data_IF_718374775879
#
_entry.id   IF_718374775879
#
_cell.length_a   1.000
_cell.length_b   1.000
_cell.length_c   1.000
_cell.angle_alpha   90.00
_cell.angle_beta   90.00
_cell.angle_gamma   90.00
#
_symmetry.space_group_name_H-M   'P 1'
#
loop_
_entity.id
_entity.type
_entity.pdbx_description
1 polymer ?
#
# COMPACT_ATOMS: atom_id res chain seq x y z
N UNK A 1 -20.78 -20.32 -30.58
CA UNK A 1 -21.64 -19.71 -30.20
C UNK A 1 -21.20 -19.10 -28.85
N UNK A 2 -20.67 -18.14 -28.15
CA UNK A 2 -19.81 -18.17 -26.85
C UNK A 2 -21.65 -17.50 -25.74
N UNK A 3 -21.49 -18.24 -24.87
CA UNK A 3 -22.89 -17.76 -24.04
C UNK A 3 -22.06 -16.57 -23.23
N UNK A 4 -22.63 -15.26 -23.47
CA UNK A 4 -22.60 -13.95 -22.80
C UNK A 4 -23.23 -14.05 -21.31
N UNK A 5 -22.45 -14.46 -20.01
CA UNK A 5 -23.21 -14.29 -18.67
C UNK A 5 -22.91 -12.94 -18.83
N UNK A 6 -24.00 -12.28 -18.63
CA UNK A 6 -24.57 -10.94 -17.81
C UNK A 6 -25.16 -10.99 -16.66
N UNK A 7 -24.06 -10.43 -15.67
CA UNK A 7 -24.83 -10.02 -14.34
C UNK A 7 -25.24 -8.98 -14.11
N UNK A 8 -26.87 -8.90 -14.41
CA UNK A 8 -27.43 -7.46 -14.07
C UNK A 8 -26.88 -6.86 -12.82
N UNK A 9 -26.62 -5.69 -13.01
CA UNK A 9 -26.37 -4.36 -12.60
C UNK A 9 -24.93 -4.26 -11.99
N UNK A 10 -23.53 -4.89 -12.55
CA UNK A 10 -22.28 -5.19 -12.85
C UNK A 10 -21.85 -4.34 -13.79
N UNK A 11 -20.78 -3.41 -13.58
CA UNK A 11 -20.45 -2.38 -13.92
C UNK A 11 -19.44 -3.07 -14.49
N UNK A 12 -19.21 -4.22 -14.88
CA UNK A 12 -17.56 -5.26 -15.25
C UNK A 12 -17.74 -5.63 -16.77
N UNK A 13 -16.67 -5.41 -17.32
CA UNK A 13 -16.42 -6.25 -18.64
C UNK A 13 -16.38 -7.22 -18.75
N UNK A 14 -17.27 -8.28 -20.17
CA UNK A 14 -16.97 -9.74 -19.72
C UNK A 14 -14.93 -10.13 -20.00
N UNK A 15 -14.31 -8.72 -20.32
CA UNK A 15 -12.49 -9.11 -19.89
C UNK A 15 -12.52 -9.09 -18.53
N UNK A 16 -12.48 -8.37 -17.88
CA UNK A 16 -12.35 -7.91 -16.78
C UNK A 16 -13.07 -9.35 -16.00
N UNK A 17 -13.94 -9.96 -16.26
CA UNK A 17 -14.50 -11.10 -15.62
C UNK A 17 -13.28 -12.27 -15.98
N UNK A 18 -13.22 -12.39 -17.39
CA UNK A 18 -12.33 -13.77 -17.37
C UNK A 18 -10.76 -13.14 -17.12
N UNK A 19 -10.12 -12.19 -16.75
CA UNK A 19 -9.08 -11.92 -16.56
C UNK A 19 -8.95 -12.47 -14.91
N UNK A 20 -10.31 -11.81 -14.18
CA UNK A 20 -10.78 -12.34 -12.60
C UNK A 20 -10.27 -13.73 -12.56
N UNK A 21 -11.31 -14.45 -13.45
CA UNK A 21 -11.28 -15.89 -13.30
C UNK A 21 -9.79 -16.72 -13.89
N UNK A 22 -9.46 -15.75 -14.87
CA UNK A 22 -7.79 -16.47 -14.94
C UNK A 22 -6.71 -16.62 -13.87
N UNK A 23 -6.91 -15.19 -13.07
CA UNK A 23 -6.15 -15.21 -12.12
C UNK A 23 -6.60 -15.91 -10.40
N UNK A 24 -7.84 -16.24 -10.88
CA UNK A 24 -8.40 -16.83 -9.25
C UNK A 24 -8.14 -18.83 -9.77
N UNK A 25 -7.99 -18.97 -11.26
CA UNK A 25 -7.64 -20.40 -11.60
C UNK A 25 -6.16 -20.78 -11.39
N UNK A 26 -4.99 -19.50 -11.64
CA UNK A 26 -3.71 -19.99 -11.36
C UNK A 26 -2.97 -19.31 -10.15
N UNK A 27 -3.79 -19.39 -8.85
CA UNK A 27 -3.87 -18.93 -7.45
C UNK A 27 -3.28 -17.46 -6.98
N UNK A 28 -3.39 -16.83 -7.76
CA UNK A 28 -2.92 -15.54 -7.49
C UNK A 28 -3.90 -14.49 -6.94
N UNK A 29 -5.59 -14.70 -7.07
CA UNK A 29 -6.26 -14.68 -6.50
C UNK A 29 -6.46 -15.37 -5.21
N UNK A 30 -6.75 -14.76 -3.76
CA UNK A 30 -7.33 -15.84 -2.77
C UNK A 30 -9.10 -15.25 -2.50
N UNK A 31 -9.26 -16.26 -1.29
CA UNK A 31 -10.95 -15.68 -1.19
C UNK A 31 -11.06 -14.19 -0.67
N UNK A 32 -10.28 -13.61 -0.02
CA UNK A 32 -11.07 -12.39 0.06
C UNK A 32 -10.62 -11.14 -0.89
N UNK A 33 -9.86 -11.57 -2.08
CA UNK A 33 -9.87 -10.73 -3.00
C UNK A 33 -11.56 -10.99 -3.87
N UNK A 34 -12.09 -12.16 -3.91
CA UNK A 34 -13.43 -12.73 -4.10
C UNK A 34 -14.38 -12.48 -3.51
N UNK A 35 -14.53 -12.22 -1.93
CA UNK A 35 -14.91 -11.54 -1.38
C UNK A 35 -15.30 -10.24 -1.23
N UNK A 36 -14.23 -9.21 -2.17
CA UNK A 36 -14.64 -8.03 -1.91
C UNK A 36 -14.91 -7.65 -3.33
N UNK A 37 -14.89 -8.10 -4.21
CA UNK A 37 -15.66 -8.75 -5.56
C UNK A 37 -16.71 -8.99 -5.41
N UNK A 38 -17.14 -9.58 -4.91
CA UNK A 38 -19.03 -9.97 -4.21
C UNK A 38 -19.34 -8.82 -3.15
N UNK A 39 -18.67 -7.99 -2.85
CA UNK A 39 -19.18 -7.02 -1.43
C UNK A 39 -19.39 -6.03 -1.96
N UNK A 40 -19.36 -5.44 -3.57
CA UNK A 40 -19.52 -4.27 -4.58
C UNK A 40 -18.68 -3.65 -4.46
N UNK A 41 -16.88 -3.97 -3.35
CA UNK A 41 -16.37 -3.05 -3.61
C UNK A 41 -15.30 -3.22 -4.61
N UNK A 42 -15.67 -2.91 -5.75
CA UNK A 42 -15.05 -2.61 -7.43
C UNK A 42 -13.08 -2.92 -6.32
N UNK A 43 -12.40 -3.96 -6.38
CA UNK A 43 -11.13 -4.31 -6.06
C UNK A 43 -10.26 -3.78 -7.09
N UNK A 44 -10.95 -3.34 -8.55
CA UNK A 44 -10.35 -2.89 -9.90
C UNK A 44 -10.93 -1.74 -10.14
N UNK A 45 -11.62 -0.75 -9.25
CA UNK A 45 -12.17 0.26 -10.10
C UNK A 45 -11.32 0.60 -11.07
N UNK A 46 -11.83 1.24 -12.40
CA UNK A 46 -11.35 1.77 -13.01
C UNK A 46 -10.74 2.98 -12.55
N UNK A 47 -9.70 3.26 -11.54
CA UNK A 47 -9.07 4.40 -11.39
C UNK A 47 -8.55 5.14 -12.83
N UNK A 48 -9.30 6.26 -13.31
CA UNK A 48 -9.14 6.56 -14.20
C UNK A 48 -7.76 6.68 -14.31
N UNK A 49 -6.66 6.72 -15.43
CA UNK A 49 -5.38 7.44 -15.25
C UNK A 49 -5.68 8.63 -15.07
N UNK A 50 -6.48 9.36 -15.11
CA UNK A 50 -7.07 11.00 -14.79
C UNK A 50 -7.19 10.98 -13.67
N UNK A 51 -7.70 10.29 -12.56
CA UNK A 51 -8.11 10.17 -11.01
C UNK A 51 -6.69 10.89 -10.62
N UNK A 52 -6.94 11.73 -9.73
CA UNK A 52 -5.66 12.55 -9.13
C UNK A 52 -5.89 12.15 -7.60
N UNK A 53 -4.66 11.93 -7.03
CA UNK A 53 -4.96 11.22 -5.59
C UNK A 53 -3.96 12.65 -5.46
N UNK A 54 -5.13 13.26 -4.04
CA UNK A 54 -4.77 14.95 -2.95
C UNK A 54 -4.16 13.80 -1.88
N UNK A 55 -3.08 13.65 -1.48
CA UNK A 55 -2.17 13.60 -0.68
C UNK A 55 -2.59 14.15 1.17
N UNK A 56 -2.90 15.07 1.01
CA UNK A 56 -3.11 16.22 1.62
C UNK A 56 -4.52 16.58 2.28
N UNK A 57 -5.66 16.20 1.04
CA UNK A 57 -6.38 15.61 1.57
C UNK A 57 -7.24 14.48 2.20
N UNK A 58 -6.03 13.07 2.05
CA UNK A 58 -6.27 12.28 2.72
C UNK A 58 -5.39 11.97 3.40
N UNK A 59 -4.18 12.43 3.69
CA UNK A 59 -3.29 12.02 5.12
C UNK A 59 -3.40 13.26 5.97
N UNK A 60 -3.79 14.58 5.58
CA UNK A 60 -3.63 15.39 6.71
C UNK A 60 -5.17 15.86 7.42
N UNK A 61 -6.33 15.93 6.84
CA UNK A 61 -7.46 16.04 7.49
C UNK A 61 -7.72 14.74 8.17
N UNK A 62 -8.47 15.09 9.64
CA UNK A 62 -8.25 13.74 10.19
C UNK A 62 -9.71 13.38 10.14
N UNK A 63 -9.60 11.77 10.24
CA UNK A 63 -10.91 11.14 9.99
C UNK A 63 -10.43 9.39 10.83
N UNK A 64 -11.98 9.18 11.18
CA UNK A 64 -11.94 7.93 11.82
C UNK A 64 -11.27 6.54 11.29
N UNK A 65 -10.34 6.01 12.26
CA UNK A 65 -9.40 5.10 11.73
C UNK A 65 -8.36 5.42 11.14
N UNK A 66 -7.83 6.76 10.98
CA UNK A 66 -6.43 6.89 10.68
C UNK A 66 -5.82 7.69 11.61
N UNK A 67 -4.66 8.13 11.96
CA UNK A 67 -3.80 8.68 12.56
C UNK A 67 -2.97 9.05 12.07
N UNK A 68 -2.25 10.19 11.68
CA UNK A 68 -1.15 10.43 10.79
C UNK A 68 -0.08 11.44 11.98
N UNK A 69 1.03 10.89 11.64
CA UNK A 69 1.99 11.90 12.74
C UNK A 69 2.51 13.15 11.96
N UNK A 70 3.43 13.78 13.07
CA UNK A 70 3.25 15.29 12.31
C UNK A 70 4.62 14.88 11.33
N UNK A 71 5.62 14.36 11.83
CA UNK A 71 6.44 13.67 11.12
C UNK A 71 6.56 13.02 9.74
N UNK A 72 5.27 12.07 9.52
CA UNK A 72 4.87 12.11 8.16
C UNK A 72 4.39 13.04 7.22
N UNK A 73 3.60 13.87 7.79
CA UNK A 73 3.12 14.97 7.23
C UNK A 73 4.22 16.06 6.75
N UNK A 74 5.56 15.86 7.83
CA UNK A 74 6.29 17.10 7.22
C UNK A 74 6.66 16.36 6.25
N UNK A 75 7.58 15.33 5.95
CA UNK A 75 8.44 14.40 4.60
C UNK A 75 7.03 13.91 3.22
N UNK A 76 5.90 13.98 3.57
CA UNK A 76 5.00 13.52 2.90
C UNK A 76 4.70 14.62 2.02
N UNK A 77 4.24 15.95 2.51
CA UNK A 77 4.51 17.09 2.02
C UNK A 77 5.32 18.00 1.46
N UNK A 78 6.41 17.49 2.41
CA UNK A 78 7.84 18.38 1.67
C UNK A 78 7.32 18.09 0.27
N UNK A 79 7.22 19.79 -0.45
CA UNK A 79 6.93 19.68 -1.93
C UNK A 79 5.79 19.08 -3.06
N UNK A 80 4.98 18.22 -2.21
CA UNK A 80 3.89 17.83 -2.94
C UNK A 80 3.09 18.64 -3.15
N UNK A 81 3.04 20.16 -3.71
CA UNK A 81 1.80 20.86 -4.00
C UNK A 81 0.90 20.76 -5.01
N UNK A 82 1.21 19.35 -6.10
CA UNK A 82 0.29 19.15 -7.41
C UNK A 82 -0.39 17.37 -6.95
N UNK A 83 -1.01 17.36 -7.53
CA UNK A 83 -2.27 16.26 -7.54
C UNK A 83 -1.60 15.52 -8.49
N UNK A 84 -1.53 13.86 -7.55
CA UNK A 84 -0.36 12.81 -7.89
C UNK A 84 -1.42 12.15 -8.98
N UNK A 85 -0.85 11.28 -9.99
CA UNK A 85 -1.46 10.61 -10.89
C UNK A 85 -1.32 9.23 -10.29
N UNK A 86 -2.87 8.71 -9.56
CA UNK A 86 -3.22 7.59 -9.29
C UNK A 86 -2.16 6.38 -10.12
N UNK A 87 -1.49 5.47 -9.29
CA UNK A 87 -0.60 4.41 -10.13
C UNK A 87 -1.16 2.94 -9.71
N UNK A 88 -1.44 2.51 -10.18
CA UNK A 88 -1.82 1.12 -9.98
C UNK A 88 -0.72 0.66 -9.15
N UNK A 89 -1.17 -0.22 -7.98
CA UNK A 89 0.31 -1.91 -7.35
C UNK A 89 0.01 -2.52 -8.26
N UNK A 90 0.52 -3.01 -8.81
CA UNK A 90 0.95 -4.18 -10.11
C UNK A 90 1.20 -5.13 -9.13
N UNK A 91 2.29 -5.21 -8.22
CA UNK A 91 2.62 -6.68 -7.65
C UNK A 91 3.62 -6.09 -5.89
N UNK A 92 3.38 -6.53 -5.25
CA UNK A 92 4.22 -6.18 -3.94
C UNK A 92 4.46 -7.55 -3.42
N UNK A 93 5.89 -7.65 -2.47
CA UNK A 93 6.32 -8.66 -2.00
C UNK A 93 6.33 -8.03 -0.15
N UNK A 94 6.75 -9.07 0.64
CA UNK A 94 7.27 -8.62 1.68
C UNK A 94 8.53 -9.29 2.68
N UNK A 95 8.48 -9.39 3.66
CA UNK A 95 9.53 -9.96 4.38
C UNK A 95 9.58 -9.75 6.05
N UNK A 96 8.37 -10.51 6.83
CA UNK A 96 8.85 -10.17 8.20
C UNK A 96 10.38 -10.33 9.14
N UNK A 97 10.46 -9.35 9.41
CA UNK A 97 12.18 -9.12 10.35
C UNK A 97 12.02 -10.56 11.21
N UNK A 98 13.16 -10.99 11.26
CA UNK A 98 12.93 -12.30 12.24
C UNK A 98 14.53 -11.33 13.53
N UNK A 99 14.84 -10.25 13.41
CA UNK A 99 15.44 -9.68 14.22
C UNK A 99 15.26 -7.65 13.90
N UNK A 100 15.68 -7.58 15.27
CA UNK A 100 15.77 -5.66 15.40
C UNK A 100 16.92 -5.64 13.99
N UNK A 101 16.27 -4.40 13.17
CA UNK A 101 17.09 -3.92 11.79
C UNK A 101 17.10 -3.14 12.11
N UNK A 102 18.48 -2.13 11.70
CA UNK A 102 18.41 -1.07 10.97
C UNK A 102 17.87 -0.25 9.65
N UNK A 103 17.70 0.90 9.01
CA UNK A 103 17.76 1.25 8.35
C UNK A 103 18.51 0.80 6.72
N UNK A 104 20.24 0.79 6.81
CA UNK A 104 21.03 0.37 6.22
C UNK A 104 20.77 -1.50 5.72
N UNK A 105 20.64 -1.94 7.36
CA UNK A 105 20.36 -3.47 7.37
C UNK A 105 19.74 -4.17 6.49
N UNK A 106 18.32 -3.25 6.40
CA UNK A 106 17.27 -3.46 5.58
C UNK A 106 17.62 -3.13 4.14
N UNK A 107 18.06 -2.29 3.88
CA UNK A 107 18.38 -2.39 2.47
C UNK A 107 19.43 -3.45 1.92
N UNK A 108 20.29 -3.66 2.61
CA UNK A 108 21.33 -4.75 2.06
C UNK A 108 20.78 -5.80 1.73
N UNK A 109 20.60 -6.63 3.11
CA UNK A 109 19.51 -7.55 3.14
C UNK A 109 17.94 -7.93 2.36
N UNK A 110 17.04 -7.08 2.01
CA UNK A 110 16.33 -7.08 1.32
C UNK A 110 15.81 -6.30 -0.10
N UNK A 111 16.16 -5.20 -0.52
CA UNK A 111 16.26 -3.85 -1.22
C UNK A 111 17.13 -4.22 -2.05
N UNK A 112 18.45 -4.91 -1.99
CA UNK A 112 19.56 -4.98 -2.54
C UNK A 112 20.16 -3.79 -2.64
N UNK A 113 20.25 -2.97 -1.65
CA UNK A 113 21.22 -2.08 -1.25
C UNK A 113 20.52 -0.37 -1.41
N UNK A 114 20.74 0.94 -0.85
CA UNK A 114 19.76 2.10 -1.25
C UNK A 114 19.52 2.20 -2.41
N UNK A 115 20.25 2.25 -3.06
CA UNK A 115 19.92 2.74 -4.65
C UNK A 115 18.80 1.79 -4.79
N UNK A 116 19.09 0.43 -5.12
CA UNK A 116 17.95 -0.35 -5.56
C UNK A 116 16.71 -0.13 -5.05
N UNK A 117 16.80 -0.19 -3.61
CA UNK A 117 15.74 0.80 -2.15
C UNK A 117 14.85 1.24 -3.17
N UNK A 118 15.25 2.54 -3.64
CA UNK A 118 14.21 3.65 -4.62
C UNK A 118 13.34 2.85 -5.68
N UNK A 119 14.40 2.02 -6.66
CA UNK A 119 13.33 1.22 -7.69
C UNK A 119 12.17 0.78 -7.32
N UNK A 120 12.08 0.04 -5.73
CA UNK A 120 11.17 -0.27 -5.03
C UNK A 120 10.40 0.48 -3.63
N UNK A 121 10.83 1.94 -4.37
CA UNK A 121 9.41 2.50 -3.05
C UNK A 121 7.93 2.48 -3.86
N UNK A 122 7.33 2.78 -2.90
CA UNK A 122 5.90 3.15 -3.01
C UNK A 122 5.60 4.55 -3.04
N UNK A 123 4.62 4.77 -3.81
CA UNK A 123 3.90 6.27 -3.77
C UNK A 123 3.15 6.17 -2.70
N UNK A 124 2.90 7.63 -2.34
CA UNK A 124 1.57 8.12 -1.42
C UNK A 124 0.08 7.82 -1.85
N UNK A 125 -0.04 7.38 -2.98
CA UNK A 125 -1.63 6.62 -3.56
C UNK A 125 -1.57 5.22 -3.29
N UNK A 126 -0.53 4.49 -3.38
CA UNK A 126 -0.40 3.28 -3.35
C UNK A 126 -0.35 3.30 -1.74
N UNK A 127 0.07 3.96 -0.91
CA UNK A 127 -0.06 3.41 0.99
C UNK A 127 -1.85 3.85 0.56
N UNK A 128 -1.92 4.99 0.50
CA UNK A 128 -3.97 4.93 0.60
C UNK A 128 -4.26 3.68 -0.06
N UNK A 129 -4.01 3.48 -1.14
CA UNK A 129 -4.73 1.76 -1.32
C UNK A 129 -5.03 0.91 -0.48
N UNK A 130 -3.57 0.86 -0.29
CA UNK A 130 -3.55 -0.39 1.44
C UNK A 130 -4.19 -0.36 2.42
N UNK A 131 -4.03 1.11 2.70
CA UNK A 131 -5.20 1.18 4.27
C UNK A 131 -6.62 1.38 3.69
N UNK A 132 -6.86 1.54 2.33
CA UNK A 132 -8.36 1.19 2.14
C UNK A 132 -9.00 -0.43 1.50
N UNK A 133 -7.69 -0.90 1.55
CA UNK A 133 -8.25 -2.50 1.82
C UNK A 133 -8.45 -3.15 3.03
N UNK A 134 -8.08 -2.46 4.15
CA UNK A 134 -7.79 -2.80 5.54
C UNK A 134 -8.41 -1.65 5.94
N UNK A 135 -9.42 -1.12 6.19
CA UNK A 135 -10.01 0.11 6.69
C UNK A 135 -10.28 0.25 8.09
N UNK A 136 -10.42 -0.72 8.55
CA UNK A 136 -10.67 -1.05 10.30
C UNK A 136 -9.98 -2.40 10.94
N UNK A 137 -8.43 -2.44 10.30
CA UNK A 137 -7.68 -3.52 10.68
C UNK A 137 -7.85 -5.08 10.42
N UNK A 138 -9.01 -5.16 9.68
CA UNK A 138 -9.49 -6.81 8.79
C UNK A 138 -8.05 -7.17 8.53
N UNK A 139 -7.88 -8.86 8.13
CA UNK A 139 -7.14 -9.47 7.96
C UNK A 139 -6.86 -9.08 6.61
N UNK A 140 -5.57 -8.75 6.48
CA UNK A 140 -5.38 -9.06 4.94
C UNK A 140 -3.32 -9.00 4.61
N UNK A 141 -2.93 -8.16 3.86
CA UNK A 141 -1.57 -7.69 3.74
C UNK A 141 -0.93 -7.04 4.82
N UNK A 142 -1.16 -6.05 5.24
CA UNK A 142 -1.15 -5.53 6.18
C UNK A 142 -0.96 -6.06 7.36
N UNK A 143 -0.11 -6.12 8.72
CA UNK A 143 -0.25 -6.53 9.88
C UNK A 143 -1.04 -5.98 10.47
N UNK A 144 -2.06 -6.39 11.10
CA UNK A 144 -2.79 -5.57 11.97
C UNK A 144 -2.78 -6.02 14.13
N UNK A 145 -1.56 -6.64 14.04
CA UNK A 145 -1.27 -7.08 15.74
C UNK A 145 -0.44 -6.17 16.09
N UNK A 146 -0.19 -4.49 15.87
CA UNK A 146 0.38 -4.15 16.20
C UNK A 146 1.57 -3.69 15.94
N UNK A 147 2.57 -4.41 14.96
CA UNK A 147 3.91 -4.82 14.49
C UNK A 147 3.64 -3.73 13.61
N UNK A 148 4.72 -3.13 13.10
CA UNK A 148 4.99 -2.10 12.28
C UNK A 148 5.15 -2.77 10.89
N UNK A 149 3.91 -2.48 9.67
CA UNK A 149 4.21 -2.38 8.41
C UNK A 149 5.21 -1.34 7.86
N UNK A 150 6.39 -1.74 7.52
CA UNK A 150 7.33 -0.60 6.83
C UNK A 150 7.63 -0.52 5.23
N UNK A 151 7.17 0.74 4.90
CA UNK A 151 7.70 1.24 3.13
C UNK A 151 8.71 2.06 3.44
N UNK A 152 8.80 1.94 2.05
CA UNK A 152 9.91 3.26 1.25
C UNK A 152 9.28 3.65 0.58
N UNK A 153 9.42 5.14 0.75
CA UNK A 153 8.69 5.90 -0.19
C UNK A 153 9.18 7.14 -0.75
N UNK A 154 8.95 7.22 -2.32
CA UNK A 154 9.74 8.23 -2.73
C UNK A 154 8.84 9.38 -3.24
N UNK A 155 8.68 10.45 -3.01
CA UNK A 155 7.74 12.24 -3.51
C UNK A 155 8.86 12.68 -3.94
N UNK A 156 8.85 14.01 -4.77
CA UNK A 156 9.42 14.85 -5.88
C UNK A 156 10.70 14.87 -4.63
N UNK A 157 10.76 15.68 -3.65
CA UNK A 157 11.44 15.72 -2.73
C UNK A 157 12.31 14.86 -2.09
N UNK A 158 11.93 13.92 -1.66
CA UNK A 158 12.44 12.87 0.27
C UNK A 158 12.50 11.62 -0.87
N UNK A 159 13.66 10.86 0.00
CA UNK A 159 13.07 9.28 0.03
C UNK A 159 13.37 8.90 1.68
N UNK A 160 12.34 8.69 2.53
CA UNK A 160 12.13 8.23 3.38
C UNK A 160 11.13 6.80 4.06
N UNK A 161 11.22 6.49 4.86
CA UNK A 161 10.35 5.74 5.44
C UNK A 161 8.74 5.68 6.16
N UNK A 162 8.18 4.75 6.02
CA UNK A 162 7.11 5.03 6.62
C UNK A 162 6.27 3.59 7.35
N UNK A 163 6.23 3.99 8.43
CA UNK A 163 5.96 2.32 9.65
C UNK A 163 3.99 2.83 9.35
N UNK A 164 3.48 1.81 9.32
CA UNK A 164 1.91 1.73 9.63
C UNK A 164 1.43 0.51 10.59
N UNK A 165 1.11 0.92 11.73
CA UNK A 165 0.35 0.03 12.69
C UNK A 165 -1.34 0.20 13.16
N UNK A 166 -1.72 -1.11 13.02
CA UNK A 166 -2.93 -0.93 13.77
C UNK A 166 -2.91 -0.72 15.26
N UNK A 167 -3.43 0.06 15.93
CA UNK A 167 -3.82 0.68 16.70
C UNK A 167 -5.60 -0.14 17.25
N UNK A 168 -5.11 -1.21 17.91
CA UNK A 168 -6.20 -2.11 18.04
C UNK A 168 -7.18 -1.33 19.54
N UNK A 169 -6.56 -0.75 20.42
CA UNK A 169 -7.31 0.23 21.50
C UNK A 169 -8.49 1.39 20.79
N UNK A 170 -7.45 2.28 19.71
CA UNK A 170 -8.00 3.25 19.02
C UNK A 170 -8.97 2.94 17.95
N UNK A 171 -8.85 1.98 17.32
CA UNK A 171 -9.36 1.05 16.59
C UNK A 171 -8.95 1.98 15.33
N UNK A 172 -7.85 2.25 14.57
CA UNK A 172 -7.30 2.95 13.89
C UNK A 172 -5.91 2.70 13.52
N UNK A 173 -5.37 2.92 11.56
CA UNK A 173 -4.36 2.52 11.19
C UNK A 173 -3.75 3.83 12.13
N UNK A 174 -1.88 4.07 12.25
CA UNK A 174 -1.26 5.01 13.13
C UNK A 174 -0.33 4.91 11.81
N UNK A 175 -0.05 6.24 11.56
CA UNK A 175 0.68 6.05 10.27
C UNK A 175 2.47 7.09 10.47
N UNK A 176 3.29 6.87 10.53
CA UNK A 176 4.93 7.81 10.65
C UNK A 176 5.50 7.79 9.85
N UNK A 177 6.29 8.94 9.64
CA UNK A 177 7.48 8.66 8.55
C UNK A 177 8.63 8.94 9.17
N UNK A 178 10.04 8.56 8.80
CA UNK A 178 11.29 8.46 9.38
C UNK A 178 12.28 8.43 8.47
N UNK A 179 13.42 9.41 8.66
CA UNK A 179 14.07 9.70 7.84
C UNK A 179 15.11 8.14 7.50
N UNK A 180 15.88 8.17 6.66
CA UNK A 180 16.23 6.96 6.20
C UNK A 180 17.48 6.75 6.96
N UNK A 181 18.19 8.19 7.08
CA UNK A 181 19.70 8.34 7.67
C UNK A 181 19.80 8.47 8.59
N UNK A 182 18.49 8.45 9.98
CA UNK A 182 18.44 8.48 11.44
C UNK A 182 18.91 7.14 11.74
N UNK A 183 19.43 7.15 13.30
CA UNK A 183 19.64 5.99 14.16
C UNK A 183 18.38 5.29 14.43
N UNK A 184 16.95 5.39 13.64
CA UNK A 184 15.88 4.37 13.70
C UNK A 184 16.31 2.81 13.06
N UNK A 185 15.60 2.30 14.17
CA UNK A 185 15.53 0.01 14.09
C UNK A 185 14.02 0.26 14.15
N UNK A 186 13.70 -0.98 13.40
CA UNK A 186 12.48 -1.48 13.06
C UNK A 186 12.83 -2.90 13.89
N UNK A 187 11.31 -3.42 14.41
CA UNK A 187 11.46 -4.02 15.81
C UNK A 187 11.47 -5.68 14.78
N UNK A 188 11.98 -7.18 15.43
CA UNK A 188 11.48 -8.14 15.29
C UNK A 188 10.17 -8.18 15.18
N UNK A 189 9.60 -9.08 13.98
CA UNK A 189 8.27 -9.16 13.89
C UNK A 189 7.89 -8.36 12.70
N UNK A 190 8.15 -6.67 12.91
CA UNK A 190 7.66 -6.21 11.57
C UNK A 190 8.17 -6.44 10.32
N UNK A 191 7.33 -6.12 9.45
CA UNK A 191 7.14 -6.44 7.79
C UNK A 191 7.59 -5.64 7.33
N UNK A 192 8.47 -5.37 6.24
CA UNK A 192 8.87 -4.62 5.47
C UNK A 192 8.32 -5.08 3.84
N UNK A 193 7.96 -3.83 3.24
CA UNK A 193 7.40 -4.16 1.85
C UNK A 193 8.29 -3.72 0.62
N UNK A 194 8.39 -4.44 -0.53
CA UNK A 194 8.99 -4.02 -1.38
C UNK A 194 7.74 -4.05 -2.57
N UNK A 195 8.01 -2.67 -3.15
CA UNK A 195 7.32 -2.50 -4.82
C UNK A 195 8.04 -3.45 -5.21
N UNK A 196 6.72 -4.26 -6.59
CA UNK A 196 7.60 -4.65 -8.06
C UNK A 196 7.14 -4.36 -8.78
N UNK A 197 6.19 -3.22 -8.83
CA UNK A 197 5.93 -2.43 -9.96
C UNK A 197 6.94 -1.88 -11.04
N UNK A 198 7.14 -2.80 -11.98
CA UNK A 198 8.18 -2.23 -12.76
C UNK A 198 8.13 -0.22 -13.44
N UNK A 199 9.11 0.29 -13.23
CA UNK A 199 8.82 1.62 -13.80
C UNK A 199 9.63 2.16 -14.33
N UNK A 200 9.55 1.13 -15.85
CA UNK A 200 10.34 1.10 -17.35
C UNK A 200 9.35 1.19 -18.25
#
# INVERSE_FOLDING_TARGET
>A
MANQIVIEESTFSASQLKEMFGQAANGTLNGAHLQAFIEHRNPFAKVNENDSFNPSAYFVKPRKGLWVSKSFQKYALAGQRDLLSYRVIADVTNQTLARDMSHQETFEEFLGGAEKARTHAFTLDQLATLLRLQPNGEDGALLNNGSANIFYVLTKGDFFSVSMLWDSVQSEWCVYGWPTNGHGHWDAGDRVFRNMTSIF
#
